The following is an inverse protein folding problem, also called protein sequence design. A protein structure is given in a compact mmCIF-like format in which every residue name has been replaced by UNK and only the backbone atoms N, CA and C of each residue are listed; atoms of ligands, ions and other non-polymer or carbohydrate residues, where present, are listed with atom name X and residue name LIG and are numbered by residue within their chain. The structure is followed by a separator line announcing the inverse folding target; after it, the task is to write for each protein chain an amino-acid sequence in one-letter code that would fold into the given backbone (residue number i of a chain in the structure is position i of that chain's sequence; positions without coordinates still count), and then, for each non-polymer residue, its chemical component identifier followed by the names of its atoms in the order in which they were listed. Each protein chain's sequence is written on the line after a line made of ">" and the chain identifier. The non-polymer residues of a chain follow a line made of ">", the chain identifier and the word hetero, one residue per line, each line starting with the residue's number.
data_IF_021996482065
#
_entry.id   IF_021996482065
#
_cell.length_a   1.000
_cell.length_b   1.000
_cell.length_c   1.000
_cell.angle_alpha   90.00
_cell.angle_beta   90.00
_cell.angle_gamma   90.00
#
_symmetry.space_group_name_H-M   'P 1'
#
loop_
_entity.id
_entity.type
_entity.pdbx_description
1 polymer ?
#
# COMPACT_ATOMS: atom_id res chain seq x y z
N UNK A 1 22.11 39.73 23.16
CA UNK A 1 21.19 38.47 23.00
C UNK A 1 21.34 38.38 20.96
N UNK A 2 21.66 37.68 20.64
CA UNK A 2 22.10 37.97 18.94
C UNK A 2 21.31 37.08 18.11
N UNK A 3 20.05 37.85 17.77
CA UNK A 3 18.63 37.97 17.18
C UNK A 3 19.37 36.42 15.48
N UNK A 4 20.37 37.33 14.77
CA UNK A 4 20.78 36.39 14.17
C UNK A 4 20.85 34.84 14.45
N UNK A 5 21.82 34.29 15.16
CA UNK A 5 21.90 33.36 15.92
C UNK A 5 20.67 32.58 16.16
N UNK A 6 19.41 32.99 16.61
CA UNK A 6 17.95 32.46 16.86
C UNK A 6 17.92 32.23 15.25
N UNK A 7 17.64 33.08 14.95
CA UNK A 7 17.18 32.66 13.00
C UNK A 7 17.77 31.83 12.16
N UNK A 8 19.38 31.53 12.09
CA UNK A 8 20.08 31.01 11.48
C UNK A 8 19.66 29.63 12.08
N UNK A 9 19.42 29.38 13.63
CA UNK A 9 19.37 28.16 14.60
C UNK A 9 17.97 27.11 13.96
N UNK A 10 16.69 28.35 14.04
CA UNK A 10 15.16 27.89 14.09
C UNK A 10 15.21 27.45 12.16
N UNK A 11 15.89 27.76 11.46
CA UNK A 11 15.69 27.71 10.24
C UNK A 11 16.42 26.57 9.72
N UNK A 12 17.27 26.06 10.75
CA UNK A 12 17.97 24.47 10.24
C UNK A 12 17.27 23.73 11.10
N UNK A 13 16.68 23.71 12.14
CA UNK A 13 15.50 23.17 12.95
C UNK A 13 14.88 22.61 11.82
N UNK A 14 13.78 23.63 11.53
CA UNK A 14 12.61 23.43 10.16
C UNK A 14 13.03 22.63 8.84
N UNK A 15 14.58 23.21 8.67
CA UNK A 15 14.60 22.65 7.57
C UNK A 15 14.69 20.65 7.36
N UNK A 16 15.21 20.50 8.59
CA UNK A 16 15.50 19.04 9.60
C UNK A 16 14.26 18.50 9.80
N UNK A 17 13.60 18.96 10.35
CA UNK A 17 12.08 18.29 10.27
C UNK A 17 11.24 18.60 9.18
N UNK A 18 11.54 19.28 8.20
CA UNK A 18 11.03 19.03 6.97
C UNK A 18 11.81 17.62 6.11
N UNK A 19 12.83 17.72 6.10
CA UNK A 19 13.44 16.58 5.42
C UNK A 19 12.76 15.01 6.00
N UNK A 20 13.33 15.50 7.21
CA UNK A 20 12.92 14.05 8.21
C UNK A 20 10.96 13.94 8.12
N UNK A 21 10.20 14.73 8.33
CA UNK A 21 9.30 14.48 7.84
C UNK A 21 9.03 13.65 6.08
N UNK A 22 9.54 14.35 5.24
CA UNK A 22 9.29 13.99 3.95
C UNK A 22 9.95 12.64 3.62
N UNK A 23 10.79 12.69 4.29
CA UNK A 23 11.77 10.90 4.23
C UNK A 23 10.28 10.07 5.10
N UNK A 24 10.25 10.02 6.00
CA UNK A 24 9.17 9.35 6.46
C UNK A 24 7.76 9.00 5.61
N UNK A 25 7.40 10.12 4.99
CA UNK A 25 6.18 9.63 4.04
C UNK A 25 6.27 9.24 2.93
N UNK A 26 7.73 9.42 2.55
CA UNK A 26 8.69 8.17 1.46
C UNK A 26 8.63 7.36 1.72
N UNK A 27 8.68 7.08 3.18
CA UNK A 27 9.01 5.78 3.40
C UNK A 27 7.79 4.70 3.50
N UNK A 28 6.84 5.65 3.92
CA UNK A 28 5.66 4.55 4.14
C UNK A 28 4.69 4.77 2.27
N UNK A 29 5.54 5.31 1.49
CA UNK A 29 4.49 4.83 0.10
C UNK A 29 5.37 3.82 -0.25
N UNK A 30 4.67 2.32 -0.95
CA UNK A 30 5.12 1.34 -1.61
C UNK A 30 5.10 1.96 -2.62
N UNK A 31 7.24 1.90 -3.26
CA UNK A 31 7.30 1.84 -4.72
C UNK A 31 6.93 0.82 -5.73
N UNK A 32 6.98 -0.29 -5.63
CA UNK A 32 6.74 -1.49 -6.18
C UNK A 32 5.56 -2.51 -5.49
N UNK A 33 5.22 -3.60 -6.14
CA UNK A 33 4.51 -4.46 -5.60
C UNK A 33 4.98 -5.32 -4.58
N UNK A 34 4.46 -5.96 -3.60
CA UNK A 34 5.15 -6.71 -2.97
C UNK A 34 5.45 -8.43 -3.50
N UNK A 35 6.48 -8.64 -4.02
CA UNK A 35 6.71 -10.51 -4.38
C UNK A 35 5.70 -11.24 -3.76
N UNK A 36 5.84 -11.43 -2.38
CA UNK A 36 4.52 -11.99 -1.42
C UNK A 36 4.26 -10.95 -0.59
N UNK A 37 3.31 -11.05 -0.15
CA UNK A 37 1.81 -10.91 1.14
C UNK A 37 1.85 -11.57 1.86
N UNK A 38 2.68 -11.58 3.23
CA UNK A 38 2.41 -12.41 4.48
C UNK A 38 1.31 -11.88 5.48
N UNK A 39 -0.10 -12.22 4.90
CA UNK A 39 -1.32 -12.39 5.26
C UNK A 39 -1.81 -13.24 5.94
N UNK A 40 -2.11 -13.66 7.40
CA UNK A 40 -2.49 -14.55 7.89
C UNK A 40 -4.28 -14.75 7.38
N UNK A 41 -4.55 -16.16 7.18
CA UNK A 41 -4.08 -17.53 7.31
C UNK A 41 -2.39 -18.31 6.78
N UNK A 42 -3.16 -17.19 5.29
CA UNK A 42 -1.71 -18.04 4.28
C UNK A 42 -1.36 -16.93 3.66
N UNK A 43 -0.15 -16.97 2.71
CA UNK A 43 0.49 -16.07 2.32
C UNK A 43 -0.05 -15.64 0.64
N UNK A 44 0.01 -14.92 0.56
CA UNK A 44 -0.88 -14.22 -1.15
C UNK A 44 0.57 -14.13 -2.32
N UNK A 45 0.57 -14.87 -3.57
CA UNK A 45 1.09 -14.45 -3.86
C UNK A 45 0.75 -13.98 -5.49
N UNK A 46 1.94 -13.18 -6.71
CA UNK A 46 1.57 -12.72 -6.98
C UNK A 46 1.26 -13.36 -8.00
N UNK A 47 -0.10 -13.01 -9.21
CA UNK A 47 -0.77 -14.07 -10.33
C UNK A 47 -0.84 -12.68 -11.44
N UNK A 48 -0.27 -13.50 -12.52
CA UNK A 48 -0.27 -12.84 -13.74
C UNK A 48 0.88 -11.22 -14.11
N UNK A 49 0.60 -10.52 -15.01
CA UNK A 49 1.25 -9.45 -14.64
C UNK A 49 0.80 -8.48 -14.41
N UNK A 50 1.69 -7.14 -14.08
CA UNK A 50 1.04 -5.76 -13.20
C UNK A 50 0.37 -4.68 -14.28
N UNK A 51 -0.26 -4.59 -14.12
CA UNK A 51 -1.98 -3.79 -14.87
C UNK A 51 -1.40 -1.92 -14.81
N UNK A 52 -2.16 -2.00 -15.46
CA UNK A 52 -2.58 -0.03 -15.18
C UNK A 52 -4.11 0.42 -14.51
N UNK A 53 -4.47 -0.96 -14.37
CA UNK A 53 -5.77 -1.01 -13.93
C UNK A 53 -6.40 -1.79 -12.91
N UNK A 54 -7.02 -2.00 -11.84
CA UNK A 54 -7.33 -3.07 -10.91
C UNK A 54 -8.29 -4.00 -11.27
N UNK A 55 -7.28 -4.88 -11.86
CA UNK A 55 -8.32 -6.26 -12.49
C UNK A 55 -7.73 -7.65 -11.96
N UNK A 56 -8.94 -8.37 -12.27
CA UNK A 56 -8.35 -10.02 -11.91
C UNK A 56 -8.77 -10.76 -12.91
N UNK A 57 -8.12 -11.85 -13.25
CA UNK A 57 -8.81 -13.05 -14.14
C UNK A 57 -10.15 -13.80 -14.63
N UNK A 58 -10.67 -13.11 -15.00
CA UNK A 58 -11.96 -13.97 -15.37
C UNK A 58 -13.17 -13.15 -14.75
N UNK A 59 -12.78 -11.94 -14.42
CA UNK A 59 -13.63 -10.64 -14.21
C UNK A 59 -13.55 -9.39 -15.08
N UNK A 60 -14.55 -9.50 -15.90
CA UNK A 60 -14.53 -8.33 -16.81
C UNK A 60 -15.15 -6.86 -16.37
N UNK A 61 -15.88 -6.99 -14.54
CA UNK A 61 -16.12 -6.09 -14.25
C UNK A 61 -15.27 -5.30 -12.93
N UNK A 62 -15.48 -3.77 -13.17
CA UNK A 62 -14.66 -2.92 -12.26
C UNK A 62 -14.77 -3.68 -11.12
N UNK A 63 -13.61 -3.91 -10.26
CA UNK A 63 -12.59 -4.44 -8.77
C UNK A 63 -13.48 -3.22 -8.14
N UNK A 64 -13.75 -3.22 -6.56
CA UNK A 64 -14.81 -2.97 -5.59
C UNK A 64 -13.17 -2.43 -4.55
N UNK A 65 -13.10 -1.61 -4.05
CA UNK A 65 -12.32 -1.11 -3.42
C UNK A 65 -12.48 -1.96 -1.67
N UNK A 66 -11.89 -2.80 -1.30
CA UNK A 66 -12.18 -3.13 0.10
C UNK A 66 -11.13 -2.67 1.15
N UNK A 67 -10.61 -1.52 0.57
CA UNK A 67 -9.90 -0.36 1.72
C UNK A 67 -8.66 -0.71 1.96
N UNK A 68 -8.07 -0.64 3.00
CA UNK A 68 -6.34 -0.84 2.87
C UNK A 68 -5.59 -1.46 4.04
N UNK A 69 -4.48 -2.10 3.35
CA UNK A 69 -3.66 -2.85 4.40
C UNK A 69 -2.49 -2.48 4.20
N UNK A 70 -1.65 -2.85 5.61
CA UNK A 70 -0.29 -2.34 6.02
C UNK A 70 0.32 -3.58 6.07
N UNK A 71 1.65 -3.71 5.60
CA UNK A 71 3.03 -4.56 5.90
C UNK A 71 4.35 -3.86 5.85
N UNK A 72 4.53 -3.87 6.98
CA UNK A 72 5.70 -3.10 7.59
C UNK A 72 5.35 -1.72 8.13
N UNK A 73 6.06 -0.84 7.41
CA UNK A 73 5.84 0.70 7.16
C UNK A 73 4.99 1.29 6.00
N UNK A 74 4.48 0.05 5.04
CA UNK A 74 3.84 0.54 4.26
C UNK A 74 2.36 0.23 4.06
N UNK A 75 1.43 1.28 3.35
CA UNK A 75 0.22 0.71 2.85
C UNK A 75 0.01 0.73 1.50
N UNK A 76 -0.93 -0.36 1.11
CA UNK A 76 -1.43 -0.61 0.19
C UNK A 76 -2.98 -0.62 0.03
N UNK A 77 -3.45 0.12 -1.20
CA UNK A 77 -5.18 -0.50 -1.66
C UNK A 77 -5.58 -1.28 -1.79
N UNK A 78 -6.55 -2.16 -1.28
CA UNK A 78 -6.82 -3.78 -1.56
C UNK A 78 -8.15 -3.46 -2.78
N UNK A 79 -8.34 -3.90 -3.64
CA UNK A 79 -9.09 -4.23 -4.49
C UNK A 79 -9.63 -5.92 -4.88
N UNK A 80 -11.04 -6.08 -4.41
CA UNK A 80 -11.59 -7.21 -4.74
C UNK A 80 -12.95 -7.32 -5.62
N UNK A 81 -13.47 -8.68 -6.06
CA UNK A 81 -14.37 -8.97 -6.80
C UNK A 81 -15.58 -8.34 -6.10
N UNK A 82 -16.51 -7.78 -6.57
CA UNK A 82 -17.81 -7.30 -6.15
C UNK A 82 -18.92 -7.77 -5.09
N UNK A 83 -18.92 -7.31 -4.18
CA UNK A 83 -19.48 -8.12 -3.26
C UNK A 83 -19.09 -9.45 -2.42
N UNK A 84 -17.30 -9.30 -2.61
CA UNK A 84 -16.81 -9.79 -1.82
C UNK A 84 -15.47 -9.20 -0.66
N UNK A 85 -16.03 -8.01 -1.04
CA UNK A 85 -15.60 -6.70 0.09
C UNK A 85 -15.92 -7.26 1.37
N UNK A 86 -14.88 -7.38 2.58
CA UNK A 86 -14.90 -7.61 4.15
C UNK A 86 -15.66 -6.47 4.46
N UNK A 87 -16.51 -6.99 5.10
CA UNK A 87 -17.64 -6.01 6.53
C UNK A 87 -16.78 -5.57 7.38
N UNK A 88 -15.81 -5.71 7.52
CA UNK A 88 -14.80 -4.93 8.66
C UNK A 88 -13.22 -5.45 8.90
N UNK A 89 -12.63 -4.30 9.38
CA UNK A 89 -10.87 -4.43 9.14
C UNK A 89 -10.83 -5.80 10.35
N UNK A 90 -9.97 -6.73 9.99
CA UNK A 90 -9.74 -8.04 10.59
C UNK A 90 -10.30 -9.32 9.99
N UNK A 91 -11.38 -9.06 8.99
CA UNK A 91 -11.89 -9.74 8.18
C UNK A 91 -11.15 -10.79 7.10
N UNK A 92 -11.20 -11.97 7.13
CA UNK A 92 -10.40 -12.94 6.34
C UNK A 92 -10.48 -11.61 4.40
N UNK A 93 -9.29 -11.92 4.19
CA UNK A 93 -9.57 -11.02 2.95
C UNK A 93 -10.15 -12.65 1.53
N UNK A 94 -10.61 -12.64 0.90
CA UNK A 94 -10.58 -12.97 -0.40
C UNK A 94 -9.72 -14.00 -1.22
N UNK A 95 -9.95 -15.03 -1.18
CA UNK A 95 -8.86 -16.05 -2.03
C UNK A 95 -8.28 -15.18 -3.30
N UNK A 96 -8.88 -14.14 -3.90
CA UNK A 96 -8.15 -13.82 -5.24
C UNK A 96 -8.40 -12.17 -4.86
N UNK A 97 -7.07 -11.41 -4.64
CA UNK A 97 -7.13 -9.78 -4.16
C UNK A 97 -6.64 -8.91 -5.25
N UNK A 98 -6.52 -8.14 -5.17
CA UNK A 98 -5.73 -6.78 -6.22
C UNK A 98 -5.29 -5.73 -5.34
N UNK A 99 -3.82 -5.18 -5.53
CA UNK A 99 -3.04 -4.59 -4.44
C UNK A 99 -3.15 -3.65 -5.62
N UNK A 100 -3.07 -2.11 -5.13
CA UNK A 100 -2.74 -0.76 -5.74
C UNK A 100 -1.33 -0.52 -5.33
N UNK A 101 -0.44 -0.65 -6.25
CA UNK A 101 0.88 -0.36 -6.02
C UNK A 101 1.18 1.46 -6.02
N UNK A 102 2.45 1.66 -5.00
CA UNK A 102 2.62 3.24 -5.25
C UNK A 102 3.37 3.54 -6.51
N UNK A 103 3.92 2.84 -7.40
CA UNK A 103 4.41 3.16 -8.54
C UNK A 103 2.78 3.42 -9.87
N UNK A 104 1.95 3.31 -9.13
CA UNK A 104 0.25 3.11 -10.13
C UNK A 104 -0.06 2.10 -10.54
N UNK A 105 0.61 1.17 -10.59
CA UNK A 105 0.24 -0.31 -11.18
C UNK A 105 -0.74 -1.12 -9.80
N UNK A 106 -1.11 -1.62 -10.78
CA UNK A 106 -2.15 -2.91 -9.98
C UNK A 106 -1.32 -4.47 -10.41
N UNK A 107 -1.55 -5.13 -9.34
CA UNK A 107 -0.35 -6.45 -9.59
C UNK A 107 -2.19 -7.50 -8.52
N UNK A 108 -2.37 -8.38 -9.58
CA UNK A 108 -3.43 -9.39 -8.58
C UNK A 108 -2.66 -10.22 -7.83
N UNK A 109 -3.04 -10.62 -6.56
CA UNK A 109 -2.21 -12.45 -5.92
C UNK A 109 -3.34 -12.94 -5.49
N UNK A 110 -2.91 -14.09 -5.29
CA UNK A 110 -3.92 -15.53 -5.22
C UNK A 110 -3.32 -15.95 -3.67
N UNK A 111 -4.15 -16.50 -2.57
CA UNK A 111 -4.01 -16.95 -1.42
C UNK A 111 -3.25 -18.29 -1.75
N UNK A 112 -2.10 -18.89 -1.11
CA UNK A 112 -1.22 -19.86 -1.52
C UNK A 112 -2.32 -20.99 -0.54
N UNK A 113 -2.07 -22.36 -1.40
CA UNK A 113 -2.98 -23.39 -0.77
C UNK A 113 -2.30 -24.04 0.19
N UNK A 114 -2.24 -23.72 1.71
CA UNK A 114 -1.47 -24.43 2.75
C UNK A 114 -1.65 -26.57 2.52
#
# INVERSE_FOLDING_TARGET
>A
MNWRVIGCGTLAAATFIAIGVFGILQAGAPAECPQRLPYEPAAYEPVGRSTAEPMLEGIGEPLEPAGSTSFGLARWEVFVEPGFAPASSGEALPQRIVLGCGDGTFQAYQRGIE
#
